data_IF_782155363164
#
_entry.id   IF_782155363164
#
_cell.length_a   1.000
_cell.length_b   1.000
_cell.length_c   1.000
_cell.angle_alpha   90.00
_cell.angle_beta   90.00
_cell.angle_gamma   90.00
#
_symmetry.space_group_name_H-M   'P 1'
#
loop_
_entity.id
_entity.type
_entity.pdbx_description
1 polymer ?
#
# COMPACT_ATOMS: atom_id res chain seq x y z
N UNK A 1 -9.06 -49.70 -2.23
CA UNK A 1 -8.54 -47.73 -1.43
C UNK A 1 -8.92 -46.87 -2.65
N UNK A 2 -9.34 -45.97 -1.84
CA UNK A 2 -9.68 -45.00 -3.14
C UNK A 2 -7.96 -43.89 -2.99
N UNK A 3 -7.85 -43.57 -4.01
CA UNK A 3 -6.75 -42.78 -4.24
C UNK A 3 -6.18 -41.78 -3.99
N UNK A 4 -5.19 -41.44 -2.74
CA UNK A 4 -4.91 -40.45 -2.16
C UNK A 4 -4.61 -38.96 -2.49
N UNK A 5 -5.56 -38.21 -2.38
CA UNK A 5 -5.53 -36.78 -2.15
C UNK A 5 -4.20 -36.01 -2.37
N UNK A 6 -3.76 -35.66 -4.06
CA UNK A 6 -3.14 -34.46 -3.90
C UNK A 6 -3.38 -33.23 -3.95
N UNK A 7 -2.96 -33.25 -2.20
CA UNK A 7 -3.28 -31.09 -2.08
C UNK A 7 -2.59 -30.84 -3.13
N UNK A 8 -3.88 -29.81 -3.12
CA UNK A 8 -4.28 -28.61 -4.34
C UNK A 8 -2.83 -27.51 -3.88
N UNK A 9 -2.12 -27.43 -5.02
CA UNK A 9 -1.10 -26.38 -4.75
C UNK A 9 -1.42 -25.12 -4.84
N UNK A 10 -2.93 -24.81 -5.03
CA UNK A 10 -3.22 -23.28 -4.72
C UNK A 10 -4.48 -23.05 -3.50
N UNK A 11 -4.85 -23.83 -2.83
CA UNK A 11 -5.65 -23.59 -1.36
C UNK A 11 -4.53 -22.16 -0.68
N UNK A 12 -3.14 -22.48 -0.84
CA UNK A 12 -2.13 -21.66 0.26
C UNK A 12 -2.44 -20.22 -0.45
N UNK A 13 -2.23 -19.70 -1.77
CA UNK A 13 -2.38 -18.47 -2.20
C UNK A 13 -3.15 -18.01 -2.13
N UNK A 14 -4.31 -18.11 -2.36
CA UNK A 14 -6.17 -17.71 -2.35
C UNK A 14 -6.13 -17.52 -0.83
N UNK A 15 -5.47 -18.12 0.10
CA UNK A 15 -5.76 -17.49 1.60
C UNK A 15 -4.64 -16.16 1.83
N UNK A 16 -3.77 -15.84 0.97
CA UNK A 16 -2.39 -15.16 1.05
C UNK A 16 -3.68 -13.92 0.37
N UNK A 17 -4.11 -13.84 -0.88
CA UNK A 17 -4.39 -13.08 -1.30
C UNK A 17 -5.68 -12.62 -0.49
N UNK A 18 -6.91 -13.39 -0.17
CA UNK A 18 -7.63 -12.98 0.83
C UNK A 18 -7.09 -12.23 2.48
N UNK A 19 -5.88 -12.46 2.96
CA UNK A 19 -5.27 -11.27 3.59
C UNK A 19 -5.16 -10.13 3.73
N UNK A 20 -4.85 -10.16 1.52
CA UNK A 20 -4.55 -8.54 1.40
C UNK A 20 -5.93 -7.51 1.45
N UNK A 21 -6.71 -8.13 1.30
CA UNK A 21 -8.15 -7.56 0.58
C UNK A 21 -8.97 -7.31 2.01
N UNK A 22 -8.63 -7.83 3.42
CA UNK A 22 -9.43 -7.70 4.30
C UNK A 22 -9.60 -6.51 5.48
N UNK A 23 -8.64 -5.49 4.89
CA UNK A 23 -8.41 -3.87 5.32
C UNK A 23 -8.78 -3.12 4.04
N UNK A 24 -9.10 -3.45 3.27
CA UNK A 24 -9.09 -2.95 1.64
C UNK A 24 -10.21 -1.74 1.73
N UNK A 25 -10.43 -1.08 1.05
CA UNK A 25 -11.39 -0.06 0.34
C UNK A 25 -12.36 -0.62 -0.24
N UNK A 26 -13.49 -0.30 -0.47
CA UNK A 26 -14.57 -1.04 -1.37
C UNK A 26 -14.51 -0.11 -2.06
N UNK A 27 -13.71 0.26 -3.26
CA UNK A 27 -14.07 0.63 -4.60
C UNK A 27 -13.32 0.15 -5.71
N UNK A 28 -14.22 0.78 -7.08
CA UNK A 28 -13.95 -0.23 -8.52
C UNK A 28 -12.34 0.62 -9.35
N UNK A 29 -12.09 1.75 -8.49
CA UNK A 29 -10.95 2.28 -9.03
C UNK A 29 -9.96 2.08 -7.70
N UNK A 30 -8.82 1.31 -7.66
CA UNK A 30 -7.94 1.05 -6.77
C UNK A 30 -6.83 1.75 -7.41
N UNK A 31 -5.80 2.14 -6.76
CA UNK A 31 -4.49 2.44 -7.62
C UNK A 31 -3.21 1.51 -6.19
N UNK A 32 -2.30 1.49 -7.08
CA UNK A 32 -1.06 1.27 -6.15
C UNK A 32 -0.02 2.62 -5.78
N UNK A 33 0.81 3.12 -5.19
CA UNK A 33 1.87 3.67 -4.60
C UNK A 33 2.77 3.29 -5.09
N UNK A 34 3.99 3.85 -5.74
CA UNK A 34 5.59 3.84 -5.78
C UNK A 34 5.90 4.70 -4.35
N UNK A 35 6.77 3.93 -3.39
CA UNK A 35 7.28 4.22 -2.40
C UNK A 35 8.68 3.42 -2.50
N UNK A 36 9.48 4.47 -1.43
CA UNK A 36 11.30 4.29 -1.72
C UNK A 36 11.43 5.54 -1.46
N UNK A 37 12.86 5.77 -0.99
CA UNK A 37 14.13 6.47 -0.88
C UNK A 37 14.32 7.25 -2.00
N UNK A 38 14.70 8.36 -1.97
CA UNK A 38 15.60 8.99 -3.27
C UNK A 38 16.09 8.41 -4.20
N UNK A 39 16.26 8.49 -5.56
CA UNK A 39 17.61 7.91 -6.00
C UNK A 39 17.15 5.87 -6.11
N UNK A 40 16.24 5.50 -5.82
CA UNK A 40 15.67 3.88 -5.71
C UNK A 40 15.48 3.78 -7.25
N UNK A 41 15.21 4.41 -8.19
CA UNK A 41 14.61 4.18 -9.70
C UNK A 41 13.44 4.00 -10.15
N UNK A 42 13.21 4.76 -8.79
CA UNK A 42 11.05 4.50 -8.72
C UNK A 42 10.72 5.90 -10.05
N UNK A 43 11.30 7.07 -10.15
CA UNK A 43 11.35 7.75 -11.46
C UNK A 43 11.41 6.80 -12.75
N UNK A 44 12.33 6.42 -12.84
CA UNK A 44 12.82 5.33 -14.00
C UNK A 44 11.87 3.95 -14.55
N UNK A 45 11.47 3.53 -13.37
CA UNK A 45 10.37 2.71 -13.50
C UNK A 45 8.95 3.62 -13.78
N UNK A 46 8.40 4.35 -13.50
CA UNK A 46 7.47 5.23 -13.65
C UNK A 46 7.78 5.22 -15.31
N UNK A 47 8.93 6.49 -15.70
CA UNK A 47 8.78 6.38 -17.17
C UNK A 47 9.17 4.95 -17.93
N UNK A 48 9.25 3.79 -17.30
CA UNK A 48 9.32 2.51 -18.51
C UNK A 48 7.63 2.07 -18.28
N UNK A 49 6.86 2.09 -17.65
CA UNK A 49 5.95 1.67 -17.29
C UNK A 49 4.93 2.66 -18.48
N UNK A 50 5.15 4.05 -18.07
CA UNK A 50 4.65 5.18 -18.86
C UNK A 50 4.78 4.95 -20.62
N UNK A 51 6.00 4.67 -21.23
CA UNK A 51 6.35 4.32 -21.97
C UNK A 51 5.31 3.13 -23.01
N UNK A 52 5.84 2.05 -22.13
CA UNK A 52 4.80 0.56 -22.18
C UNK A 52 3.79 1.53 -22.69
N UNK A 53 3.07 1.88 -21.86
CA UNK A 53 1.16 2.08 -22.02
C UNK A 53 1.01 2.93 -23.12
N UNK A 54 1.75 3.76 -23.42
CA UNK A 54 1.95 4.65 -24.95
C UNK A 54 2.09 3.97 -26.07
N UNK A 55 3.06 2.85 -26.14
CA UNK A 55 3.44 2.10 -27.13
C UNK A 55 1.90 1.38 -27.54
N UNK A 56 1.36 1.09 -26.77
CA UNK A 56 -0.20 0.38 -26.57
C UNK A 56 -1.25 1.48 -26.75
N UNK A 57 -1.31 2.50 -25.54
CA UNK A 57 -2.40 3.48 -25.75
C UNK A 57 -2.77 4.03 -26.55
N UNK A 58 -2.03 4.08 -28.42
CA UNK A 58 -3.05 5.11 -29.10
C UNK A 58 -4.36 4.70 -29.71
N UNK A 59 -4.98 3.85 -28.85
CA UNK A 59 -6.57 3.41 -29.24
C UNK A 59 -7.31 3.84 -27.95
N UNK A 60 -6.86 5.02 -26.80
CA UNK A 60 -7.47 5.43 -25.86
C UNK A 60 -7.66 6.61 -25.43
N UNK A 61 -8.60 7.67 -26.28
CA UNK A 61 -8.77 8.92 -26.31
C UNK A 61 -9.38 9.61 -24.70
N UNK A 62 -9.71 9.15 -23.85
CA UNK A 62 -10.37 9.78 -23.03
C UNK A 62 -9.77 9.05 -21.67
N UNK A 63 -8.49 9.01 -21.39
CA UNK A 63 -7.79 8.80 -19.52
C UNK A 63 -7.74 10.57 -19.29
N UNK A 64 -7.81 10.99 -18.52
CA UNK A 64 -7.57 12.67 -17.35
C UNK A 64 -6.19 11.94 -17.28
N UNK A 65 -5.14 12.48 -17.94
CA UNK A 65 -3.69 12.66 -17.53
C UNK A 65 -3.65 13.56 -16.45
N UNK A 66 -3.37 12.40 -15.18
CA UNK A 66 -2.66 13.32 -13.80
C UNK A 66 -1.41 13.26 -14.31
N UNK A 67 -0.91 13.83 -14.19
CA UNK A 67 0.67 13.80 -14.32
C UNK A 67 1.19 12.89 -13.46
N UNK A 68 1.21 12.68 -12.54
CA UNK A 68 1.45 11.56 -11.53
C UNK A 68 0.84 9.97 -11.29
N UNK A 69 0.10 9.62 -12.15
CA UNK A 69 -0.47 8.66 -12.41
C UNK A 69 0.03 7.79 -13.33
N UNK A 70 0.34 7.02 -13.85
CA UNK A 70 0.94 6.18 -14.50
C UNK A 70 -0.46 5.04 -14.63
N UNK A 71 -0.58 4.79 -15.50
CA UNK A 71 -1.84 2.98 -16.32
C UNK A 71 -0.78 2.16 -16.96
N UNK A 72 -1.07 0.91 -16.27
CA UNK A 72 0.00 -0.15 -17.27
C UNK A 72 -1.26 -1.16 -17.50
N UNK A 73 -1.27 -1.90 -18.71
CA UNK A 73 -1.92 -3.05 -19.28
C UNK A 73 -1.42 -4.15 -18.85
N UNK A 74 -2.76 -4.94 -17.83
CA UNK A 74 -2.90 -6.11 -17.33
C UNK A 74 -2.11 -7.29 -18.14
N UNK A 75 -0.99 -7.88 -18.39
CA UNK A 75 -0.55 -8.57 -19.48
C UNK A 75 -1.55 -9.95 -19.07
N UNK A 76 -2.64 -10.59 -19.89
CA UNK A 76 -3.16 -11.47 -19.57
C UNK A 76 -3.35 -12.32 -20.79
N UNK A 77 -2.88 -13.83 -20.65
CA UNK A 77 -2.84 -14.42 -21.94
C UNK A 77 -4.19 -15.38 -22.38
N UNK A 78 -4.98 -14.76 -21.36
CA UNK A 78 -6.52 -15.99 -21.55
C UNK A 78 -7.54 -14.20 -22.44
N UNK A 79 -7.31 -13.39 -22.15
CA UNK A 79 -7.72 -12.00 -22.58
C UNK A 79 -7.56 -12.27 -24.08
N UNK A 80 -5.91 -12.29 -24.10
CA UNK A 80 -5.20 -12.41 -25.30
C UNK A 80 -5.89 -13.99 -26.61
N UNK A 81 -5.33 -14.81 -25.82
CA UNK A 81 -6.46 -16.00 -26.75
C UNK A 81 -8.28 -15.89 -27.04
N UNK A 82 -8.91 -14.98 -26.31
CA UNK A 82 -10.06 -14.39 -26.65
C UNK A 82 -10.08 -13.56 -27.49
N UNK A 83 -9.37 -12.53 -28.22
CA UNK A 83 -9.30 -11.70 -28.93
C UNK A 83 -8.83 -12.02 -30.37
N UNK A 84 -7.76 -13.18 -30.28
CA UNK A 84 -7.08 -13.89 -31.16
C UNK A 84 -8.45 -15.01 -31.71
N UNK A 85 -9.45 -15.34 -30.76
CA UNK A 85 -10.44 -16.06 -31.49
C UNK A 85 -11.31 -15.58 -32.46
N UNK A 86 -11.56 -14.00 -31.54
CA UNK A 86 -13.21 -13.31 -31.75
C UNK A 86 -13.06 -12.59 -32.56
N UNK A 87 -11.51 -11.69 -32.63
CA UNK A 87 -11.45 -11.07 -33.35
C UNK A 87 -12.47 -9.84 -33.25
N UNK A 88 -12.96 -9.36 -32.53
CA UNK A 88 -13.75 -8.19 -31.89
C UNK A 88 -13.28 -7.16 -32.68
N UNK A 89 -13.94 -6.06 -32.54
CA UNK A 89 -13.82 -4.61 -33.62
C UNK A 89 -13.38 -3.72 -32.14
N UNK A 90 -13.03 -4.05 -31.29
CA UNK A 90 -12.59 -3.56 -30.16
C UNK A 90 -12.14 -4.62 -29.11
N UNK A 91 -10.99 -3.91 -28.50
CA UNK A 91 -10.19 -5.04 -27.62
C UNK A 91 -9.99 -3.47 -25.78
N UNK A 92 -10.38 -3.82 -25.59
CA UNK A 92 -10.34 -2.83 -23.84
C UNK A 92 -9.73 -4.35 -22.89
N UNK A 93 -8.48 -3.82 -22.39
CA UNK A 93 -7.77 -4.80 -21.60
C UNK A 93 -7.75 -4.13 -20.03
N UNK A 94 -7.88 -5.03 -19.24
CA UNK A 94 -7.40 -4.32 -17.43
C UNK A 94 -6.30 -3.49 -17.34
N UNK A 95 -6.31 -2.61 -16.49
CA UNK A 95 -5.47 -1.20 -16.95
C UNK A 95 -5.43 -1.49 -14.91
N UNK A 96 -3.59 -1.49 -14.66
CA UNK A 96 -3.60 -1.02 -13.28
C UNK A 96 -3.24 0.66 -13.02
N UNK A 97 -3.67 0.58 -12.54
CA UNK A 97 -3.43 2.76 -11.77
C UNK A 97 -2.53 2.48 -10.83
N UNK A 98 -0.92 3.18 -11.24
CA UNK A 98 -0.04 3.39 -10.54
C UNK A 98 0.28 4.71 -10.24
N UNK A 99 0.71 5.40 -8.80
CA UNK A 99 0.46 6.49 -8.32
C UNK A 99 2.03 6.83 -8.13
N UNK A 100 2.88 7.41 -8.77
CA UNK A 100 4.52 8.15 -8.51
C UNK A 100 4.54 9.11 -7.25
N UNK A 101 4.67 8.44 -5.94
CA UNK A 101 4.39 9.16 -5.07
C UNK A 101 6.49 9.96 -4.78
N UNK A 102 6.28 10.98 -4.43
CA UNK A 102 7.41 11.74 -4.51
C UNK A 102 8.64 11.08 -3.00
N UNK A 103 9.91 11.18 -3.67
CA UNK A 103 10.94 10.50 -2.63
C UNK A 103 10.94 10.95 -1.41
N UNK A 104 10.41 9.74 -0.50
CA UNK A 104 10.82 10.13 1.25
C UNK A 104 12.24 10.25 1.95
N UNK A 105 12.17 11.82 2.21
CA UNK A 105 13.10 12.19 3.05
C UNK A 105 13.15 11.73 4.30
N UNK A 106 13.93 11.28 5.44
CA UNK A 106 14.09 10.74 6.86
C UNK A 106 13.54 12.08 7.24
N UNK A 107 12.65 11.99 8.72
CA UNK A 107 11.58 13.23 9.38
C UNK A 107 10.46 13.15 8.59
N UNK A 108 10.12 12.66 7.74
CA UNK A 108 8.78 12.78 7.31
C UNK A 108 7.77 13.05 8.03
N UNK A 109 7.86 11.88 9.32
CA UNK A 109 7.01 12.37 10.10
C UNK A 109 6.81 13.63 11.21
N UNK A 110 8.27 14.08 11.49
CA UNK A 110 8.31 15.43 12.30
C UNK A 110 8.08 16.70 11.82
N UNK A 111 7.31 16.56 10.56
CA UNK A 111 6.74 18.19 10.34
C UNK A 111 8.08 18.93 9.33
N UNK A 112 9.08 19.02 8.63
CA UNK A 112 9.48 19.05 7.91
C UNK A 112 8.71 19.14 6.42
N UNK A 113 7.80 20.41 6.29
CA UNK A 113 6.60 20.19 5.29
C UNK A 113 6.49 19.21 4.01
N UNK A 114 7.37 18.71 3.94
CA UNK A 114 7.53 17.76 2.21
C UNK A 114 6.99 16.66 2.74
N UNK A 115 7.21 16.24 4.05
CA UNK A 115 7.07 14.56 4.60
C UNK A 115 5.92 14.06 4.72
N UNK A 116 4.80 15.47 5.08
CA UNK A 116 3.32 14.91 5.50
C UNK A 116 3.14 15.48 4.33
N UNK A 117 3.21 15.77 2.75
CA UNK A 117 2.19 15.48 2.02
C UNK A 117 2.63 14.19 1.14
N UNK A 118 3.93 13.80 1.37
CA UNK A 118 4.36 12.57 1.00
C UNK A 118 3.27 11.44 1.50
N UNK A 119 3.16 11.62 2.80
CA UNK A 119 2.08 10.03 3.22
C UNK A 119 0.89 10.93 3.43
N UNK A 120 0.52 12.08 2.85
CA UNK A 120 -1.01 11.87 2.77
C UNK A 120 -1.32 11.50 1.07
N UNK A 121 -0.19 11.71 0.29
CA UNK A 121 -0.28 10.62 -1.21
C UNK A 121 -0.86 9.40 -0.92
N UNK A 122 0.70 8.31 0.18
CA UNK A 122 0.55 7.12 0.48
C UNK A 122 -1.07 7.09 0.98
N UNK A 123 -1.69 7.48 1.94
CA UNK A 123 -2.90 7.28 2.29
C UNK A 123 -4.13 7.50 1.24
N UNK A 124 -3.76 7.96 -0.02
CA UNK A 124 -4.76 8.32 -0.55
C UNK A 124 -4.62 6.55 -1.50
N UNK A 125 -3.65 6.39 -1.63
CA UNK A 125 -3.37 4.75 -2.72
C UNK A 125 -3.80 3.79 -1.53
N UNK A 126 -3.83 2.23 -2.21
CA UNK A 126 -5.19 0.96 -1.66
C UNK A 126 -3.88 -0.10 -1.73
N UNK A 127 -2.79 0.26 -2.07
CA UNK A 127 -1.53 -0.55 -2.03
C UNK A 127 -0.28 -0.04 -2.48
N UNK A 128 0.56 -0.31 -2.04
CA UNK A 128 2.44 0.41 -1.69
C UNK A 128 3.51 -0.67 -2.81
N UNK A 129 3.83 -0.53 -3.57
CA UNK A 129 5.29 -1.42 -3.89
C UNK A 129 6.48 -0.34 -3.56
N UNK A 130 6.96 -1.19 -3.07
CA UNK A 130 8.04 -1.30 -2.19
C UNK A 130 9.35 -0.87 -2.87
N UNK A 131 10.12 0.27 -3.18
CA UNK A 131 11.06 -0.15 -4.28
C UNK A 131 12.78 0.03 -3.31
N UNK A 132 12.68 -0.39 -3.67
CA UNK A 132 14.70 -1.04 -2.34
C UNK A 132 15.48 -0.86 -3.35
N UNK A 133 16.65 -0.01 -3.17
CA UNK A 133 17.94 -0.02 -3.84
C UNK A 133 19.02 -1.21 -3.60
N UNK A 134 18.65 -2.09 -4.75
CA UNK A 134 19.92 -3.34 -4.54
C UNK A 134 21.31 -3.28 -5.38
N UNK A 135 21.60 -1.87 -5.60
CA UNK A 135 22.74 -1.58 -6.75
C UNK A 135 23.63 -0.65 -6.24
N UNK A 136 24.86 -0.63 -6.26
CA UNK A 136 25.73 0.10 -6.32
C UNK A 136 26.06 1.33 -7.57
N UNK A 137 26.24 2.53 -7.44
CA UNK A 137 26.71 3.44 -7.99
C UNK A 137 26.85 4.60 -7.84
N UNK A 138 28.23 5.07 -8.62
CA UNK A 138 29.11 6.06 -8.18
C UNK A 138 28.76 7.46 -8.85
N UNK A 139 27.63 7.25 -9.73
CA UNK A 139 27.06 8.45 -10.27
C UNK A 139 25.67 8.62 -9.01
N UNK A 140 25.01 8.20 -8.69
CA UNK A 140 23.67 8.09 -7.69
C UNK A 140 24.58 8.22 -6.09
N UNK A 141 24.41 9.33 -5.60
CA UNK A 141 24.41 9.52 -4.02
C UNK A 141 23.22 9.20 -3.42
N UNK A 142 23.90 7.87 -2.39
CA UNK A 142 22.47 7.51 -1.28
C UNK A 142 22.71 8.92 -0.55
N UNK A 143 20.85 8.74 0.25
CA UNK A 143 21.26 9.66 1.51
C UNK A 143 22.19 10.00 2.77
N UNK A 144 22.46 8.59 2.26
CA UNK A 144 22.71 8.06 3.41
C UNK A 144 24.32 7.78 3.35
N UNK A 145 24.81 8.19 2.36
CA UNK A 145 26.00 8.34 1.72
C UNK A 145 26.81 6.64 1.90
N UNK A 146 25.89 5.36 2.28
CA UNK A 146 26.14 4.33 1.82
C UNK A 146 24.44 3.45 1.56
N UNK A 147 24.93 2.43 0.72
CA UNK A 147 23.74 1.71 0.43
C UNK A 147 23.49 0.49 1.11
N UNK A 148 22.32 0.63 2.01
CA UNK A 148 21.77 -0.73 2.75
C UNK A 148 19.92 -1.34 2.64
N UNK A 149 19.93 -2.32 1.44
CA UNK A 149 18.62 -2.51 1.70
C UNK A 149 17.56 -2.62 2.93
N UNK A 150 18.19 -3.11 4.05
CA UNK A 150 17.30 -3.51 5.17
C UNK A 150 17.66 -2.01 5.99
N UNK A 151 18.27 -1.59 6.27
CA UNK A 151 18.46 -0.13 7.00
C UNK A 151 17.14 0.42 6.34
N UNK A 152 17.03 0.42 4.66
CA UNK A 152 16.18 1.57 4.01
C UNK A 152 14.88 1.15 4.28
N UNK A 153 14.32 -0.08 4.39
CA UNK A 153 13.42 -0.55 4.28
C UNK A 153 12.36 -0.53 5.69
N UNK A 154 13.76 -0.55 6.59
CA UNK A 154 13.72 -0.66 8.28
C UNK A 154 13.06 1.32 8.67
N UNK A 155 13.63 2.13 7.65
CA UNK A 155 13.74 3.46 8.07
C UNK A 155 12.06 3.90 6.98
N UNK A 156 11.83 3.23 6.32
CA UNK A 156 10.54 3.77 5.52
C UNK A 156 9.32 2.76 6.19
N UNK A 157 9.24 1.76 6.87
CA UNK A 157 8.33 1.08 7.54
C UNK A 157 8.50 1.59 8.97
N UNK A 158 9.15 2.09 9.79
CA UNK A 158 9.48 3.22 10.91
C UNK A 158 8.14 4.19 10.92
N UNK A 159 9.03 4.94 9.55
CA UNK A 159 7.98 6.93 9.04
C UNK A 159 6.69 6.20 8.75
N UNK A 160 6.26 4.62 7.91
CA UNK A 160 4.88 4.23 8.28
C UNK A 160 4.06 4.29 9.18
N UNK A 161 4.61 3.76 10.56
CA UNK A 161 4.59 3.43 11.98
C UNK A 161 4.03 4.45 12.71
N UNK A 162 4.99 5.08 12.73
CA UNK A 162 5.05 6.18 13.16
C UNK A 162 3.87 7.54 12.57
N UNK A 163 3.51 7.64 11.35
CA UNK A 163 2.46 8.01 11.21
C UNK A 163 0.78 7.77 11.56
N UNK A 164 0.86 5.94 11.43
CA UNK A 164 -0.21 5.16 11.80
C UNK A 164 -0.39 5.55 13.20
N UNK A 165 0.78 5.68 13.99
CA UNK A 165 0.84 6.25 15.55
C UNK A 165 -0.01 7.59 15.61
N UNK A 166 0.22 8.32 15.00
CA UNK A 166 -0.51 9.80 14.53
C UNK A 166 -2.10 9.89 14.69
N UNK A 167 -1.89 8.80 13.86
CA UNK A 167 -3.21 8.73 13.10
C UNK A 167 -4.43 7.72 14.14
N UNK A 168 -3.86 7.21 14.84
CA UNK A 168 -4.54 6.06 15.85
C UNK A 168 -4.96 7.15 17.14
N UNK A 169 -4.18 8.11 17.45
CA UNK A 169 -4.23 8.97 18.70
C UNK A 169 -5.20 9.61 18.15
N UNK A 170 -5.74 10.32 16.81
CA UNK A 170 -6.79 11.34 16.48
C UNK A 170 -8.08 10.33 16.18
N UNK A 171 -7.99 8.89 15.48
CA UNK A 171 -8.90 8.29 16.03
C UNK A 171 -9.57 7.90 17.00
N UNK A 172 -8.79 7.58 18.26
CA UNK A 172 -9.23 7.35 19.59
C UNK A 172 -9.77 8.42 19.88
N UNK A 173 -9.32 9.31 20.28
CA UNK A 173 -9.79 11.06 20.70
C UNK A 173 -11.34 11.10 19.75
N UNK A 174 -11.42 11.17 18.71
CA UNK A 174 -12.58 11.26 17.60
C UNK A 174 -13.48 10.08 18.10
N UNK A 175 -13.12 8.91 18.58
CA UNK A 175 -14.36 8.25 19.36
C UNK A 175 -14.88 8.43 20.60
N UNK A 176 -13.96 8.34 22.02
CA UNK A 176 -14.44 9.16 22.96
C UNK A 176 -15.07 10.36 22.90
N UNK A 177 -15.08 11.43 21.95
CA UNK A 177 -15.63 12.45 21.71
C UNK A 177 -17.18 12.24 21.48
N UNK A 178 -17.44 11.28 20.32
CA UNK A 178 -18.61 10.56 19.95
C UNK A 178 -19.58 9.61 21.01
N UNK A 179 -18.65 9.06 21.97
CA UNK A 179 -19.67 8.18 23.14
C UNK A 179 -19.42 9.60 24.20
N UNK A 180 -18.78 10.32 24.62
CA UNK A 180 -19.39 11.66 25.35
C UNK A 180 -20.21 11.99 24.93
N UNK A 181 -20.63 12.24 23.66
CA UNK A 181 -22.21 13.06 22.83
C UNK A 181 -23.02 12.20 23.19
N UNK A 182 -22.92 10.67 22.74
CA UNK A 182 -24.04 9.77 23.10
C UNK A 182 -24.47 10.04 24.20
N UNK A 183 -23.64 9.91 25.39
CA UNK A 183 -23.52 9.53 26.69
C UNK A 183 -23.98 10.56 27.78
N UNK A 184 -23.83 11.67 27.01
CA UNK A 184 -24.16 13.23 28.25
C UNK A 184 -22.89 13.17 28.92
N UNK A 185 -21.75 12.89 29.04
CA UNK A 185 -20.76 13.07 29.55
C UNK A 185 -19.66 14.32 29.93
N UNK A 186 -19.24 14.86 30.43
CA UNK A 186 -17.78 16.00 30.21
C UNK A 186 -17.37 15.79 29.14
N UNK A 187 -16.63 17.10 28.89
CA UNK A 187 -15.67 16.68 28.03
C UNK A 187 -14.17 16.27 28.40
N UNK A 188 -14.02 16.52 30.08
CA UNK A 188 -12.98 16.14 30.99
C UNK A 188 -13.38 14.57 31.32
N UNK A 189 -14.30 13.90 31.00
CA UNK A 189 -14.05 12.58 31.10
C UNK A 189 -13.40 11.97 30.21
N UNK A 190 -12.96 10.25 30.70
CA UNK A 190 -12.74 9.51 29.97
C UNK A 190 -13.38 8.38 29.83
N UNK A 191 -14.59 8.65 28.85
CA UNK A 191 -15.62 7.15 28.32
C UNK A 191 -15.11 6.13 28.03
N UNK A 192 -15.56 4.76 28.76
CA UNK A 192 -15.44 3.63 28.26
C UNK A 192 -16.08 3.19 26.75
N UNK A 193 -14.65 2.91 25.97
CA UNK A 193 -14.95 2.55 24.25
C UNK A 193 -15.66 1.23 24.30
N UNK A 194 -16.44 1.05 23.33
CA UNK A 194 -16.71 -0.38 23.02
C UNK A 194 -15.56 -1.26 22.95
N UNK A 195 -15.38 -2.64 23.89
CA UNK A 195 -14.98 -3.82 23.83
C UNK A 195 -13.85 -4.20 22.48
N UNK A 196 -14.84 -4.40 21.56
CA UNK A 196 -13.63 -4.56 20.30
C UNK A 196 -12.90 -3.69 19.49
N UNK A 197 -13.70 -2.20 20.12
CA UNK A 197 -12.60 -1.09 19.42
C UNK A 197 -11.52 -1.19 20.20
N UNK A 198 -11.43 -0.97 21.32
CA UNK A 198 -10.69 -1.13 22.53
C UNK A 198 -9.14 -1.94 22.40
N UNK A 199 -9.96 -3.54 21.99
CA UNK A 199 -8.84 -4.74 21.53
C UNK A 199 -8.28 -4.52 20.13
N UNK A 200 -9.16 -3.83 19.47
CA UNK A 200 -8.54 -3.22 17.84
C UNK A 200 -7.66 -2.44 18.04
N UNK A 201 -7.76 -1.06 18.71
CA UNK A 201 -6.77 0.06 18.67
C UNK A 201 -5.68 -0.77 19.66
N UNK A 202 -5.31 -1.55 20.86
CA UNK A 202 -4.74 -2.01 21.74
C UNK A 202 -3.81 -2.89 20.75
N UNK A 203 -3.98 -3.71 19.69
CA UNK A 203 -3.63 -4.80 18.74
C UNK A 203 -2.46 -4.10 17.91
N UNK A 204 -3.20 -3.46 17.39
CA UNK A 204 -2.54 -2.25 16.04
C UNK A 204 -1.84 -1.47 16.82
N UNK A 205 -1.51 -0.52 18.09
CA UNK A 205 -0.74 0.00 18.79
C UNK A 205 0.35 -0.68 19.21
N UNK A 206 0.13 -1.86 19.36
CA UNK A 206 1.62 -2.87 19.87
C UNK A 206 2.26 -2.84 18.98
N UNK A 207 1.25 -3.18 17.81
CA UNK A 207 2.35 -3.64 16.28
C UNK A 207 3.01 -2.61 15.64
N UNK A 208 2.13 -1.37 15.86
CA UNK A 208 3.35 0.10 15.04
C UNK A 208 4.28 0.07 16.30
N UNK A 209 4.24 0.23 17.88
CA UNK A 209 5.26 0.64 18.62
C UNK A 209 6.16 -0.94 18.56
N UNK A 210 5.95 -2.02 17.69
CA UNK A 210 7.11 -3.17 17.96
C UNK A 210 7.69 -2.68 15.75
N UNK A 211 7.27 -1.34 15.61
CA UNK A 211 7.18 -1.46 14.10
C UNK A 211 7.16 -2.44 12.87
N UNK A 212 5.70 -3.29 13.06
CA UNK A 212 5.63 -3.98 12.51
C UNK A 212 4.10 -3.38 11.79
N UNK A 213 3.82 -3.64 10.32
CA UNK A 213 2.85 -3.84 9.56
C UNK A 213 1.34 -4.08 10.34
N UNK A 214 0.30 -3.42 10.48
CA UNK A 214 -0.97 -4.06 10.94
C UNK A 214 -1.29 -5.00 9.94
N UNK A 215 -1.21 -5.23 8.70
CA UNK A 215 -1.60 -5.63 7.83
C UNK A 215 -0.94 -7.71 8.04
N UNK A 216 0.23 -7.70 8.80
CA UNK A 216 0.88 -9.03 8.58
C UNK A 216 0.49 -9.70 10.05
N UNK A 217 -0.18 -9.13 10.88
CA UNK A 217 -1.05 -9.83 11.71
C UNK A 217 -2.07 -10.59 11.42
N UNK A 218 -2.26 -11.65 11.58
CA UNK A 218 -3.39 -12.80 11.28
C UNK A 218 -4.74 -12.58 12.04
N UNK A 219 -4.56 -12.84 13.43
CA UNK A 219 -5.41 -12.87 14.54
C UNK A 219 -6.40 -11.60 15.04
N UNK A 220 -7.03 -11.15 14.04
CA UNK A 220 -8.45 -10.31 14.03
C UNK A 220 -9.19 -10.62 13.94
N UNK A 221 -10.19 -10.80 14.68
CA UNK A 221 -11.27 -10.78 14.97
C UNK A 221 -12.46 -10.15 13.14
N UNK A 222 -13.47 -10.29 13.08
CA UNK A 222 -14.10 -9.99 11.49
C UNK A 222 -14.68 -8.23 12.66
N UNK A 223 -14.95 -8.36 13.84
CA UNK A 223 -15.66 -7.30 14.01
C UNK A 223 -14.87 -6.16 13.93
N UNK A 224 -13.18 -6.49 14.69
CA UNK A 224 -11.99 -5.74 14.82
C UNK A 224 -11.61 -5.77 13.43
N UNK A 225 -12.03 -6.19 12.22
CA UNK A 225 -11.22 -5.84 10.72
C UNK A 225 -12.26 -4.63 10.42
N UNK A 226 -13.19 -4.83 10.45
CA UNK A 226 -14.16 -3.78 10.02
C UNK A 226 -13.81 -2.34 11.28
N UNK A 227 -13.61 -2.14 12.01
CA UNK A 227 -13.34 -1.70 12.86
C UNK A 227 -11.91 -0.37 12.29
N UNK A 228 -10.94 -1.61 11.95
CA UNK A 228 -9.70 -1.04 11.51
C UNK A 228 -9.31 -0.49 10.07
N UNK A 229 -10.42 -1.06 9.12
CA UNK A 229 -10.83 -0.41 7.93
C UNK A 229 -11.32 1.26 7.97
N UNK A 230 -11.65 1.59 9.22
CA UNK A 230 -12.03 2.79 9.28
C UNK A 230 -10.96 3.72 9.84
N UNK A 231 -10.30 2.90 10.47
CA UNK A 231 -8.82 4.03 11.36
C UNK A 231 -8.00 4.40 9.90
N UNK A 232 -8.52 4.02 8.58
CA UNK A 232 -7.89 4.46 7.60
C UNK A 232 -6.11 4.45 7.74
N UNK A 233 -5.59 3.45 7.88
CA UNK A 233 -3.56 3.07 8.81
C UNK A 233 -3.26 2.82 7.55
N UNK A 234 -2.22 3.45 7.43
CA UNK A 234 -1.38 3.20 5.73
C UNK A 234 -1.14 1.52 5.88
N UNK A 235 -0.31 1.50 6.98
CA UNK A 235 0.64 -0.15 7.42
C UNK A 235 -0.65 -1.27 7.32
N UNK A 236 -2.18 -1.28 6.98
CA UNK A 236 -2.89 -2.46 6.82
C UNK A 236 -3.35 -1.99 5.15
N UNK A 237 -2.83 -1.47 4.06
CA UNK A 237 -2.10 -1.49 2.76
C UNK A 237 -1.05 -2.59 2.13
N UNK A 238 -1.83 -3.44 1.20
CA UNK A 238 -1.29 -4.66 1.14
C UNK A 238 0.15 -3.71 0.31
N UNK A 239 1.17 -4.42 0.55
CA UNK A 239 2.44 -4.26 0.26
C UNK A 239 3.22 -5.18 -0.95
N UNK A 240 4.20 -4.77 -1.57
CA UNK A 240 4.96 -5.72 -2.94
C UNK A 240 5.96 -4.57 -3.11
N UNK A 241 7.45 -5.43 -2.43
CA UNK A 241 8.61 -5.25 -2.54
C UNK A 241 9.32 -5.35 -3.74
N UNK A 242 9.69 -3.97 -4.00
CA UNK A 242 10.30 -4.51 -5.60
C UNK A 242 11.78 -4.19 -5.31
N UNK A 243 12.69 -5.20 -5.65
CA UNK A 243 14.30 -5.11 -5.51
C UNK A 243 14.47 -4.99 -6.24
N UNK A 244 15.57 -3.55 -6.42
CA UNK A 244 16.04 -2.97 -7.58
C UNK A 244 17.31 -3.00 -8.08
N UNK A 245 17.74 -3.98 -8.68
CA UNK A 245 19.01 -4.64 -8.67
C UNK A 245 19.86 -4.26 -10.53
N UNK A 246 21.12 -4.28 -10.49
CA UNK A 246 22.05 -4.11 -11.51
C UNK A 246 21.52 -5.29 -12.33
N UNK A 247 21.44 -4.88 -14.32
CA UNK A 247 21.69 -6.06 -14.67
C UNK A 247 23.45 -7.13 -14.67
N UNK A 248 22.78 -8.58 -14.32
CA UNK A 248 23.90 -9.51 -14.47
C UNK A 248 24.39 -9.33 -15.76
N UNK A 249 25.58 -9.36 -15.46
CA UNK A 249 26.71 -9.14 -16.85
C UNK A 249 26.64 -10.16 -17.65
#
# INVERSE_FOLDING_TARGET
MPPKNKKKDGEGDDAKFMRAARFGRVKNDLRMGFVGLPNVGKSTLTNILAGACHAEAANYPFCTIDPNIVQAVVPDQKFQYLVKTWKPPSVVPAVLKIVDIAGLIRGASEGAGLGNAFLSHIAAVDGIYHLVRAFDSDEVIHVDDSVDPIRDLETIQSELCLKDKESLSKVVEKEKDRVRKEKGLARSSDPPLGETFQSAYDKCLKLIESNTPVQTHEDFSMGEVDIIRDFGLITTKPQIYVINMSKAS
#
